data_IF_460300158275
#
_entry.id   IF_460300158275
#
_cell.length_a   1.000
_cell.length_b   1.000
_cell.length_c   1.000
_cell.angle_alpha   90.00
_cell.angle_beta   90.00
_cell.angle_gamma   90.00
#
_symmetry.space_group_name_H-M   'P 1'
#
loop_
_entity.id
_entity.type
_entity.pdbx_description
1 polymer ?
#
# COMPACT_ATOMS: atom_id res chain seq x y z
N UNK A 1 -32.96 -0.90 1.28
CA UNK A 1 -32.00 0.17 1.32
C UNK A 1 -30.09 -1.07 1.20
N UNK A 2 -29.42 -0.46 0.53
CA UNK A 2 -28.12 -0.87 0.49
C UNK A 2 -27.36 -0.47 1.48
N UNK A 3 -26.72 -0.85 2.14
CA UNK A 3 -25.91 -0.73 3.02
C UNK A 3 -24.50 -0.20 2.45
N UNK A 4 -23.38 0.88 3.19
CA UNK A 4 -22.62 1.71 2.73
C UNK A 4 -21.49 0.06 2.89
N UNK A 5 -21.49 -0.65 4.14
CA UNK A 5 -20.35 -1.81 4.15
C UNK A 5 -21.35 -2.73 4.74
N UNK A 6 -21.05 -4.48 4.10
CA UNK A 6 -21.70 -5.88 4.78
C UNK A 6 -20.23 -6.28 4.81
N UNK A 7 -19.77 -6.98 5.89
CA UNK A 7 -18.87 -8.09 6.31
C UNK A 7 -19.41 -9.10 5.14
N UNK A 8 -18.68 -10.15 4.79
CA UNK A 8 -18.44 -11.41 4.12
C UNK A 8 -18.32 -12.54 5.63
N UNK A 9 -18.65 -13.44 5.80
CA UNK A 9 -18.66 -14.27 6.58
C UNK A 9 -18.32 -15.37 6.01
N UNK A 10 -17.34 -16.49 5.91
CA UNK A 10 -17.26 -17.24 5.37
C UNK A 10 -17.98 -18.93 6.07
N UNK A 11 -18.15 -18.41 7.18
CA UNK A 11 -18.71 -19.25 8.99
C UNK A 11 -17.40 -20.22 9.18
N UNK A 12 -15.87 -20.32 8.97
CA UNK A 12 -14.88 -20.55 9.55
C UNK A 12 -14.88 -20.01 10.30
N UNK A 13 -14.58 -18.22 10.78
CA UNK A 13 -14.24 -17.07 11.90
C UNK A 13 -13.82 -18.16 13.33
N UNK A 14 -15.60 -18.12 13.50
CA UNK A 14 -15.16 -19.07 15.03
C UNK A 14 -14.26 -20.08 15.02
N UNK A 15 -14.12 -20.94 14.17
CA UNK A 15 -13.26 -22.40 14.02
C UNK A 15 -11.78 -21.97 14.25
N UNK A 16 -11.78 -21.03 13.45
CA UNK A 16 -10.11 -20.29 13.74
C UNK A 16 -9.66 -19.88 14.92
N UNK A 17 -10.71 -19.17 15.56
CA UNK A 17 -10.45 -18.46 16.78
C UNK A 17 -10.09 -19.09 18.17
N UNK A 18 -11.31 -20.46 17.50
CA UNK A 18 -10.81 -21.70 18.95
C UNK A 18 -9.54 -22.39 18.49
N UNK A 19 -9.29 -22.58 16.67
CA UNK A 19 -7.69 -23.22 16.77
C UNK A 19 -6.59 -22.50 17.59
N UNK A 20 -7.01 -20.91 17.14
CA UNK A 20 -5.76 -20.02 17.61
C UNK A 20 -5.75 -19.98 19.24
N UNK A 21 -7.15 -20.43 19.98
CA UNK A 21 -6.79 -20.54 21.62
C UNK A 21 -6.16 -21.75 22.20
N UNK A 22 -6.81 -22.92 20.91
CA UNK A 22 -6.12 -24.10 21.41
C UNK A 22 -4.43 -24.35 21.48
N UNK A 23 -3.83 -23.32 20.50
CA UNK A 23 -2.32 -23.61 20.06
C UNK A 23 -2.18 -22.36 21.76
N UNK A 24 -2.47 -21.51 22.04
CA UNK A 24 -1.96 -21.10 23.40
C UNK A 24 -1.36 -19.64 22.87
N UNK A 25 -0.94 -19.49 21.68
CA UNK A 25 -0.55 -18.60 20.76
C UNK A 25 -1.17 -17.31 20.82
N UNK A 26 -1.59 -16.64 21.64
CA UNK A 26 -2.72 -15.30 20.91
C UNK A 26 -1.69 -13.99 20.87
N UNK A 27 -0.80 -14.08 20.81
CA UNK A 27 0.22 -12.72 20.80
C UNK A 27 0.65 -12.59 19.28
N UNK A 28 0.77 -11.59 18.79
CA UNK A 28 1.35 -11.38 17.50
C UNK A 28 2.05 -12.60 16.75
N UNK A 29 2.80 -12.72 15.55
CA UNK A 29 3.84 -13.50 15.16
C UNK A 29 3.37 -15.14 15.23
N UNK A 30 2.05 -15.25 15.23
CA UNK A 30 1.72 -16.38 15.51
C UNK A 30 1.55 -17.74 14.46
N UNK A 31 0.93 -19.00 14.64
CA UNK A 31 0.89 -19.56 13.71
C UNK A 31 -0.39 -19.01 11.81
N UNK A 32 -1.36 -18.32 12.38
CA UNK A 32 -2.13 -17.82 11.77
C UNK A 32 -1.69 -16.48 11.26
N UNK A 33 -0.27 -15.89 11.77
CA UNK A 33 0.62 -15.14 11.04
C UNK A 33 0.97 -15.75 9.94
N UNK A 34 2.05 -16.39 9.81
CA UNK A 34 2.78 -16.54 9.19
C UNK A 34 2.00 -17.58 8.13
N UNK A 35 1.44 -18.26 8.53
CA UNK A 35 -0.01 -18.69 7.36
C UNK A 35 -0.47 -17.70 6.26
N UNK A 36 -1.10 -16.34 6.83
CA UNK A 36 -1.13 -15.49 6.34
C UNK A 36 -0.13 -14.67 5.33
N UNK A 37 1.18 -14.29 5.77
CA UNK A 37 2.45 -13.97 5.21
C UNK A 37 2.80 -14.81 4.04
N UNK A 38 2.77 -16.25 4.36
CA UNK A 38 3.07 -17.19 3.35
C UNK A 38 1.65 -17.03 2.43
N UNK A 39 1.30 -16.84 2.53
CA UNK A 39 -0.18 -16.62 1.78
C UNK A 39 0.11 -15.48 0.55
N UNK A 40 0.10 -14.38 1.75
CA UNK A 40 0.65 -13.42 0.21
C UNK A 40 1.83 -13.43 -0.38
N UNK A 41 3.20 -13.96 0.36
CA UNK A 41 4.25 -14.05 -0.78
C UNK A 41 4.06 -15.20 -1.76
N UNK A 42 3.31 -16.36 -1.68
CA UNK A 42 2.92 -17.21 -2.54
C UNK A 42 2.22 -16.19 -3.90
N UNK A 43 1.17 -15.33 -3.69
CA UNK A 43 0.28 -14.97 -3.97
C UNK A 43 0.55 -13.54 -5.17
N UNK A 44 1.54 -12.93 -4.22
CA UNK A 44 1.81 -11.40 -4.49
C UNK A 44 3.37 -11.57 -5.81
N UNK A 45 4.06 -12.66 -5.31
CA UNK A 45 5.74 -12.71 -5.70
C UNK A 45 6.28 -11.88 -4.91
N UNK A 46 5.93 -11.24 -3.79
CA UNK A 46 6.58 -10.27 -2.85
C UNK A 46 7.51 -11.55 -2.18
N UNK A 47 8.93 -10.89 -1.88
CA UNK A 47 10.02 -11.45 -1.57
C UNK A 47 9.82 -11.55 0.24
N UNK A 48 8.93 -10.95 0.86
CA UNK A 48 8.32 -10.87 2.37
C UNK A 48 6.90 -10.33 2.67
N UNK A 49 6.11 -10.69 3.40
CA UNK A 49 4.79 -9.70 3.72
C UNK A 49 4.82 -10.21 5.74
N UNK A 50 5.00 -8.86 6.00
CA UNK A 50 4.70 -8.42 7.32
C UNK A 50 3.12 -8.22 7.40
N UNK A 51 2.62 -8.98 8.70
CA UNK A 51 1.16 -8.50 8.75
C UNK A 51 1.08 -7.29 9.96
N UNK A 52 0.23 -5.87 9.49
CA UNK A 52 -0.20 -5.20 10.81
C UNK A 52 -1.38 -5.52 11.51
N UNK A 53 -1.49 -4.65 12.07
CA UNK A 53 -3.30 -4.91 12.93
C UNK A 53 -4.25 -3.61 11.82
N UNK A 54 -3.51 -2.77 11.13
CA UNK A 54 -4.16 -1.84 10.33
C UNK A 54 -3.12 -1.36 8.65
N UNK A 55 -3.72 -0.86 7.61
CA UNK A 55 -3.11 -0.36 7.05
C UNK A 55 -2.45 0.70 6.97
N UNK A 56 -2.83 1.30 7.54
CA UNK A 56 -2.55 2.70 8.73
C UNK A 56 -1.09 2.13 8.97
N UNK A 57 -1.14 1.50 9.97
CA UNK A 57 0.36 0.83 10.64
C UNK A 57 1.58 0.72 9.41
N UNK A 58 0.65 -0.09 8.78
CA UNK A 58 1.41 -0.73 7.64
C UNK A 58 2.20 0.69 6.83
N UNK A 59 1.31 1.62 6.22
CA UNK A 59 2.15 3.32 6.01
C UNK A 59 3.05 4.29 6.84
N UNK A 60 2.77 3.93 8.50
CA UNK A 60 3.67 4.31 9.30
C UNK A 60 5.06 3.33 8.83
N UNK A 61 5.29 1.62 9.17
CA UNK A 61 6.36 1.19 8.97
C UNK A 61 6.75 1.46 7.70
N UNK A 62 5.93 1.36 6.28
CA UNK A 62 6.67 2.31 5.13
C UNK A 62 7.54 3.43 5.53
N UNK A 63 7.08 4.52 5.83
CA UNK A 63 7.66 5.65 6.42
C UNK A 63 8.96 5.75 6.73
N UNK A 64 8.87 4.65 7.79
CA UNK A 64 9.96 3.95 8.49
C UNK A 64 11.06 3.44 8.07
N UNK A 65 10.46 2.47 7.03
CA UNK A 65 12.03 2.29 6.32
C UNK A 65 12.17 2.81 5.39
N UNK A 66 11.55 3.70 5.01
CA UNK A 66 12.33 5.00 3.51
C UNK A 66 12.80 5.93 4.00
N UNK A 67 12.97 6.01 6.13
CA UNK A 67 13.65 6.31 6.46
C UNK A 67 13.23 8.30 6.02
N UNK A 68 11.91 8.26 6.22
CA UNK A 68 11.52 9.92 6.09
C UNK A 68 11.90 10.70 6.79
N UNK A 69 12.38 11.90 6.50
CA UNK A 69 12.90 13.41 7.57
C UNK A 69 12.18 14.45 7.40
N UNK A 70 12.20 15.43 8.39
CA UNK A 70 11.47 16.59 8.04
C UNK A 70 11.91 17.25 6.95
N UNK A 71 11.13 17.14 6.20
CA UNK A 71 10.85 17.95 4.78
C UNK A 71 11.14 17.56 3.59
N UNK A 72 11.80 16.24 3.95
CA UNK A 72 11.09 15.05 2.63
C UNK A 72 9.43 15.28 1.81
N UNK A 73 9.57 15.52 0.64
CA UNK A 73 8.17 15.41 -0.14
C UNK A 73 7.95 14.26 -0.59
N UNK A 74 6.33 13.95 -0.31
CA UNK A 74 5.50 12.58 -0.62
C UNK A 74 4.60 13.10 -1.38
N UNK A 75 4.62 13.05 -2.58
CA UNK A 75 3.77 12.50 -3.74
C UNK A 75 2.43 11.80 -3.23
N UNK A 76 1.35 12.28 -3.55
CA UNK A 76 0.11 11.60 -3.29
C UNK A 76 -1.01 12.24 -3.89
N UNK A 77 -2.32 11.30 -4.19
CA UNK A 77 -3.65 11.41 -4.79
C UNK A 77 -4.57 12.41 -3.88
N UNK A 78 -5.12 13.88 -3.98
CA UNK A 78 -5.89 14.51 -3.07
C UNK A 78 -7.02 14.01 -2.56
N UNK A 79 -7.43 13.01 -3.47
CA UNK A 79 -8.56 11.86 -2.96
C UNK A 79 -7.95 10.82 -2.12
N UNK A 80 -7.75 10.20 -1.00
CA UNK A 80 -7.40 9.45 -0.36
C UNK A 80 -8.06 9.54 1.55
N UNK A 81 -8.04 8.20 2.17
CA UNK A 81 -8.31 8.34 3.13
C UNK A 81 -7.06 9.18 4.12
N UNK A 82 -7.24 9.88 5.32
CA UNK A 82 -6.07 10.31 6.43
C UNK A 82 -4.82 9.93 6.12
N UNK A 83 -5.04 8.63 6.75
CA UNK A 83 -3.67 7.57 6.80
C UNK A 83 -2.92 7.87 5.94
N UNK A 84 -3.55 7.51 4.52
CA UNK A 84 -1.96 7.82 3.81
C UNK A 84 -1.18 9.36 3.60
N UNK A 85 -1.60 10.27 4.05
CA UNK A 85 -0.80 11.46 4.43
C UNK A 85 -0.53 11.42 5.46
N UNK A 86 -1.27 10.95 7.06
CA UNK A 86 -0.56 11.14 8.41
C UNK A 86 0.30 10.33 8.61
N UNK A 87 0.75 9.35 7.71
CA UNK A 87 1.83 8.34 8.57
C UNK A 87 2.98 8.91 7.70
N UNK A 88 3.24 9.55 6.76
CA UNK A 88 4.30 10.29 6.30
C UNK A 88 4.58 11.79 6.92
N UNK A 89 3.57 12.22 7.47
CA UNK A 89 3.56 13.67 8.53
C UNK A 89 4.04 13.22 9.71
N UNK A 90 3.58 12.06 10.18
CA UNK A 90 4.20 12.03 11.55
C UNK A 90 5.64 11.71 11.91
N UNK A 91 6.48 11.86 10.51
CA UNK A 91 7.90 11.89 10.42
C UNK A 91 8.25 13.19 9.59
N UNK A 92 7.43 13.86 9.73
CA UNK A 92 8.03 15.18 9.45
C UNK A 92 7.83 15.39 7.84
N UNK A 93 7.62 14.44 7.06
CA UNK A 93 7.37 14.13 5.56
C UNK A 93 6.27 15.54 5.06
N UNK A 94 6.56 15.82 4.30
CA UNK A 94 5.85 16.88 3.39
C UNK A 94 4.75 16.56 2.62
N UNK A 95 3.43 16.18 2.79
CA UNK A 95 2.38 15.47 1.71
C UNK A 95 2.28 16.59 0.12
N UNK A 96 2.86 16.35 -0.89
CA UNK A 96 2.58 16.86 -2.17
C UNK A 96 1.51 16.52 -2.67
N UNK A 97 -0.04 17.43 -3.16
CA UNK A 97 -1.07 16.71 -3.40
C UNK A 97 -0.97 16.61 -4.86
N UNK A 98 -1.48 15.57 -5.51
CA UNK A 98 -1.59 15.58 -7.07
C UNK A 98 -3.31 15.42 -6.97
N UNK A 99 -3.94 15.90 -8.36
CA UNK A 99 -5.06 15.87 -8.42
C UNK A 99 -5.84 14.53 -9.09
N UNK A 100 -6.97 13.86 -9.34
CA UNK A 100 -7.19 12.89 -9.55
C UNK A 100 -7.97 12.52 -10.86
N UNK A 101 -7.71 11.37 -11.65
CA UNK A 101 -8.68 11.28 -12.72
C UNK A 101 -10.04 11.37 -12.64
N UNK A 102 -10.45 11.95 -13.37
CA UNK A 102 -12.24 11.87 -13.72
C UNK A 102 -13.05 10.52 -13.24
N UNK A 103 -11.87 9.20 -14.29
CA UNK A 103 -12.63 8.35 -14.52
C UNK A 103 -12.27 7.06 -13.59
N UNK A 104 -11.35 6.66 -12.68
CA UNK A 104 -10.83 6.30 -11.74
C UNK A 104 -10.68 6.61 -10.53
N UNK A 105 -10.46 8.14 -9.99
CA UNK A 105 -10.30 8.83 -9.15
C UNK A 105 -8.96 8.26 -8.26
N UNK A 106 -8.13 8.01 -8.92
CA UNK A 106 -6.72 7.44 -8.64
C UNK A 106 -5.93 8.81 -9.61
N UNK A 107 -4.50 8.64 -8.61
CA UNK A 107 -4.10 9.99 -9.12
C UNK A 107 -3.72 10.07 -9.96
N UNK A 108 -4.35 11.75 -10.78
CA UNK A 108 -3.46 11.97 -12.18
C UNK A 108 -1.89 11.55 -12.41
N UNK A 109 -1.41 10.57 -12.67
CA UNK A 109 -0.06 10.03 -13.68
C UNK A 109 0.84 11.30 -14.61
N UNK A 110 0.03 11.77 -15.14
CA UNK A 110 0.44 12.87 -16.19
C UNK A 110 0.82 14.51 -15.25
N UNK A 111 0.61 14.58 -13.90
CA UNK A 111 0.49 15.76 -13.18
C UNK A 111 1.76 15.40 -12.46
N UNK A 112 2.24 14.26 -11.99
CA UNK A 112 3.26 13.95 -11.08
C UNK A 112 4.20 14.36 -11.33
N UNK A 113 4.89 14.60 -12.87
CA UNK A 113 6.43 15.11 -13.08
C UNK A 113 6.66 16.17 -12.73
N UNK A 114 5.66 17.22 -12.93
CA UNK A 114 5.92 18.58 -12.01
C UNK A 114 5.53 18.89 -11.18
N UNK A 115 5.00 17.81 -10.50
CA UNK A 115 5.71 17.86 -8.94
C UNK A 115 6.38 17.78 -8.13
N UNK A 116 7.67 16.71 -8.89
CA UNK A 116 8.92 16.46 -8.94
C UNK A 116 10.23 17.37 -8.29
N UNK A 117 10.36 17.44 -6.94
CA UNK A 117 11.14 18.37 -6.99
C UNK A 117 13.21 17.90 -6.05
N UNK A 118 13.67 18.48 -5.61
CA UNK A 118 15.12 17.79 -5.18
C UNK A 118 14.68 17.35 -3.98
N UNK A 119 13.38 17.57 -3.05
CA UNK A 119 12.75 17.08 -2.02
C UNK A 119 12.29 15.99 -1.82
N UNK A 120 11.69 15.67 -3.21
CA UNK A 120 10.68 14.44 -3.70
C UNK A 120 11.28 13.10 -3.11
N UNK A 121 10.76 12.12 -2.21
CA UNK A 121 11.26 11.24 -1.55
C UNK A 121 10.59 9.76 -2.49
N UNK A 122 9.25 10.30 -1.96
CA UNK A 122 8.12 8.86 -2.72
C UNK A 122 7.06 9.52 -3.13
N UNK A 123 6.45 8.54 -4.01
CA UNK A 123 4.75 8.68 -4.89
C UNK A 123 3.96 7.66 -3.84
N UNK A 124 3.42 7.90 -3.25
CA UNK A 124 2.26 7.08 -2.67
C UNK A 124 0.86 6.92 -3.95
N UNK A 125 0.66 5.83 -4.59
CA UNK A 125 -0.58 5.60 -5.37
C UNK A 125 -1.12 4.77 -4.64
N UNK A 126 -2.78 5.48 -4.37
CA UNK A 126 -3.96 4.60 -4.05
C UNK A 126 -4.77 4.37 -5.11
N UNK A 127 -4.58 2.74 -4.99
CA UNK A 127 -5.86 1.88 -5.22
C UNK A 127 -6.91 2.11 -5.41
N UNK A 128 -7.94 3.28 -5.47
CA UNK A 128 -9.31 3.65 -5.38
C UNK A 128 -10.27 2.94 -5.63
N UNK A 129 -10.87 2.16 -4.48
CA UNK A 129 -11.76 0.77 -4.49
C UNK A 129 -11.36 -0.24 -5.07
N UNK A 130 -10.03 -0.36 -5.04
CA UNK A 130 -9.38 -1.69 -5.79
C UNK A 130 -9.06 -1.86 -7.12
N UNK A 131 -9.59 -0.02 -7.79
CA UNK A 131 -9.09 0.14 -9.13
C UNK A 131 -7.77 0.50 -9.22
N UNK A 132 -6.78 -0.28 -10.27
CA UNK A 132 -5.47 0.05 -9.79
C UNK A 132 -5.04 1.15 -10.78
N UNK A 133 -4.14 2.21 -10.23
CA UNK A 133 -3.68 3.29 -10.61
C UNK A 133 -2.35 3.10 -11.69
N UNK A 134 -2.50 3.57 -13.03
CA UNK A 134 -1.24 3.30 -13.94
C UNK A 134 0.35 3.51 -13.50
N UNK A 135 0.46 2.02 -13.30
CA UNK A 135 1.41 1.98 -12.78
C UNK A 135 3.14 1.81 -13.39
N UNK A 136 2.70 1.27 -14.55
CA UNK A 136 4.15 1.77 -15.58
C UNK A 136 4.38 2.98 -15.87
N UNK A 137 3.72 3.96 -16.07
CA UNK A 137 3.70 5.73 -15.78
C UNK A 137 4.65 6.14 -14.74
N UNK A 138 4.18 5.44 -13.38
CA UNK A 138 4.28 5.86 -12.09
C UNK A 138 6.12 5.41 -12.23
N UNK A 139 5.75 4.05 -12.07
CA UNK A 139 7.52 2.64 -12.05
C UNK A 139 8.44 4.01 -12.99
N UNK A 140 8.04 4.37 -14.12
CA UNK A 140 8.94 5.23 -14.97
C UNK A 140 9.41 6.02 -14.61
N UNK A 141 8.45 6.95 -13.88
CA UNK A 141 8.94 8.48 -13.11
C UNK A 141 9.83 8.41 -11.82
N UNK A 142 9.42 7.03 -11.17
CA UNK A 142 10.22 6.84 -10.20
C UNK A 142 11.77 6.85 -10.45
N UNK A 143 11.88 5.61 -11.34
CA UNK A 143 13.17 5.03 -11.84
C UNK A 143 13.93 6.20 -12.23
N UNK A 144 13.27 7.27 -13.18
CA UNK A 144 13.99 8.47 -13.81
C UNK A 144 14.84 9.07 -12.83
N UNK A 145 13.73 9.54 -11.73
CA UNK A 145 14.12 10.52 -10.89
C UNK A 145 14.52 9.91 -9.40
N UNK A 146 14.87 8.15 -9.08
CA UNK A 146 15.37 7.84 -7.82
C UNK A 146 14.61 7.83 -6.85
N UNK A 147 12.93 7.47 -7.12
CA UNK A 147 12.08 7.82 -6.37
C UNK A 147 11.29 6.02 -5.77
N UNK A 148 11.54 6.31 -4.30
CA UNK A 148 10.28 5.44 -4.15
C UNK A 148 8.86 5.65 -4.13
N UNK A 149 8.71 3.90 -4.16
CA UNK A 149 7.38 3.94 -4.32
C UNK A 149 6.65 2.97 -3.51
N UNK A 150 5.32 3.18 -3.09
CA UNK A 150 4.57 2.71 -1.80
C UNK A 150 3.64 2.83 -2.07
N UNK A 151 2.82 1.34 -2.61
CA UNK A 151 1.35 1.32 -3.02
C UNK A 151 0.37 1.24 -1.73
N UNK A 152 -0.38 2.12 -1.14
CA UNK A 152 -1.78 1.82 -0.88
C UNK A 152 -2.72 1.07 -1.45
N UNK A 153 -2.71 -0.33 -0.62
CA UNK A 153 -4.07 -1.17 -1.50
C UNK A 153 -4.52 -1.49 -0.52
N UNK A 154 -4.80 -0.42 0.38
CA UNK A 154 -5.54 -1.07 1.94
C UNK A 154 -7.18 -1.33 0.80
N UNK A 155 -7.60 -1.56 -0.69
CA UNK A 155 -8.80 -1.84 -0.91
C UNK A 155 -8.59 -2.96 -1.86
N UNK A 156 -7.09 -3.04 -1.83
CA UNK A 156 -6.40 -3.69 -3.30
C UNK A 156 -6.18 -4.88 -3.24
N UNK A 157 -6.68 -5.53 -2.50
CA UNK A 157 -6.51 -7.25 -2.08
C UNK A 157 -6.76 -8.28 -3.17
N UNK A 158 -6.51 -8.72 -3.90
CA UNK A 158 -6.63 -9.63 -5.42
C UNK A 158 -7.10 -8.71 -6.91
N UNK A 159 -7.16 -7.69 -6.65
CA UNK A 159 -6.81 -6.46 -7.61
C UNK A 159 -5.81 -6.91 -8.79
N UNK A 160 -5.91 -6.70 -9.86
CA UNK A 160 -5.15 -7.34 -11.10
C UNK A 160 -4.66 -5.71 -11.53
N UNK A 161 -3.71 -5.66 -11.67
CA UNK A 161 -2.95 -4.39 -13.08
C UNK A 161 -2.22 -5.07 -13.85
N UNK A 162 -2.54 -5.20 -15.14
CA UNK A 162 -2.30 -6.03 -16.54
C UNK A 162 -2.09 -7.45 -16.43
N UNK A 163 -2.60 -7.64 -15.67
CA UNK A 163 -2.99 -9.66 -15.32
C UNK A 163 -2.26 -9.72 -13.79
N UNK A 164 -1.02 -8.82 -13.19
CA UNK A 164 -0.79 -9.55 -12.16
C UNK A 164 -1.31 -8.45 -10.75
N UNK A 165 -0.98 -9.13 -9.48
CA UNK A 165 -1.62 -8.64 -8.53
C UNK A 165 -0.95 -7.65 -8.00
N UNK A 166 -2.05 -6.31 -7.35
CA UNK A 166 -1.59 -5.14 -7.20
C UNK A 166 -0.29 -4.87 -6.34
N UNK A 167 0.32 -6.02 -5.61
CA UNK A 167 1.38 -5.90 -4.88
C UNK A 167 2.89 -6.78 -5.68
N UNK A 168 2.81 -7.27 -6.68
CA UNK A 168 4.00 -7.86 -7.54
C UNK A 168 4.51 -6.54 -8.50
N UNK A 169 4.35 -5.73 -8.11
CA UNK A 169 5.29 -4.68 -9.24
C UNK A 169 6.47 -4.37 -8.62
N UNK A 170 7.60 -5.23 -9.02
CA UNK A 170 8.76 -5.35 -8.25
C UNK A 170 9.44 -4.50 -9.73
N UNK A 171 9.44 -3.31 -8.61
CA UNK A 171 10.61 -2.47 -9.73
C UNK A 171 11.80 -2.48 -9.02
N UNK A 172 12.65 -3.24 -7.78
CA UNK A 172 13.70 -2.94 -7.60
C UNK A 172 14.62 -3.88 -7.49
N UNK A 173 14.37 -4.65 -8.37
CA UNK A 173 15.23 -5.94 -8.10
C UNK A 173 16.21 -6.35 -9.80
N UNK A 174 15.90 -5.24 -10.61
CA UNK A 174 16.65 -5.11 -11.62
C UNK A 174 17.87 -4.08 -11.54
N UNK A 175 18.84 -4.48 -10.44
CA UNK A 175 20.60 -3.84 -10.47
C UNK A 175 21.29 -5.37 -10.62
N UNK A 176 21.95 -6.04 -11.73
CA UNK A 176 22.96 -6.51 -11.55
C UNK A 176 24.00 -5.36 -12.51
#
# INVERSE_FOLDING_TARGET
MIPFNKPYLTGQEVLRISEAHKIGQLAGDGHFTSLCSKWLEDNTSSSRALLTHSCTAALEMAAILLNIQPGDEIIMPSYTFVSTASAFVLRGGIPVFIDIREDTLNIDESLIEEAITSRTKAIIPVHYAGVACEMDSIMELAKKYKLFVVEDAAMGIMSKYKGCLLYTSDAADEED
#
